data_IF_063170237058
#
_entry.id   IF_063170237058
#
_cell.length_a   1.000
_cell.length_b   1.000
_cell.length_c   1.000
_cell.angle_alpha   90.00
_cell.angle_beta   90.00
_cell.angle_gamma   90.00
#
_symmetry.space_group_name_H-M   'P 1'
#
loop_
_entity.id
_entity.type
_entity.pdbx_description
1 polymer ?
#
# COMPACT_ATOMS: atom_id res chain seq x y z
N UNK A 1 -52.00 8.24 -18.92
CA UNK A 1 -50.25 8.56 -18.50
C UNK A 1 -50.39 7.12 -16.57
N UNK A 2 -50.23 5.87 -17.34
CA UNK A 2 -49.61 5.12 -16.51
C UNK A 2 -48.84 5.25 -15.50
N UNK A 3 -48.64 5.62 -14.28
CA UNK A 3 -47.10 5.50 -13.76
C UNK A 3 -46.79 4.11 -13.85
N UNK A 4 -45.22 4.32 -14.06
CA UNK A 4 -44.27 3.10 -14.41
C UNK A 4 -44.07 2.81 -12.66
N UNK A 5 -45.02 1.87 -12.21
CA UNK A 5 -44.26 0.98 -11.10
C UNK A 5 -43.03 0.45 -10.64
N UNK A 6 -42.26 0.95 -9.69
CA UNK A 6 -41.19 0.64 -9.73
C UNK A 6 -41.42 -1.32 -9.23
N UNK A 7 -41.67 -2.50 -10.29
CA UNK A 7 -42.44 -3.35 -9.63
C UNK A 7 -40.93 -4.27 -9.22
N UNK A 8 -40.71 -4.58 -7.77
CA UNK A 8 -39.73 -5.10 -7.47
C UNK A 8 -39.18 -4.09 -6.48
N UNK A 9 -39.86 -3.39 -5.51
CA UNK A 9 -39.15 -2.46 -4.32
C UNK A 9 -38.14 -1.90 -4.18
N UNK A 10 -37.24 -1.61 -5.49
CA UNK A 10 -36.15 -1.44 -5.86
C UNK A 10 -35.72 -0.15 -4.83
N UNK A 11 -37.39 0.86 -4.66
CA UNK A 11 -36.73 2.21 -3.87
C UNK A 11 -36.90 1.74 -2.24
N UNK A 12 -37.10 0.55 -1.99
CA UNK A 12 -36.94 0.29 -0.60
C UNK A 12 -35.94 -0.38 -0.41
N UNK A 13 -35.11 -1.02 -1.18
CA UNK A 13 -33.63 -1.69 -1.00
C UNK A 13 -33.22 -0.60 -0.01
N UNK A 14 -32.46 -1.01 0.98
CA UNK A 14 -31.03 -0.23 1.45
C UNK A 14 -29.96 -0.66 2.06
N UNK A 15 -28.63 -0.56 2.01
CA UNK A 15 -27.76 -2.08 2.44
C UNK A 15 -27.43 -0.87 4.14
N UNK A 16 -28.05 -0.19 4.33
CA UNK A 16 -27.92 -0.20 5.50
C UNK A 16 -29.32 -0.69 6.79
N UNK A 17 -29.56 -1.55 6.00
CA UNK A 17 -30.92 -2.21 6.15
C UNK A 17 -30.46 -3.85 6.30
N UNK A 18 -29.64 -3.91 5.69
CA UNK A 18 -28.93 -5.30 5.22
C UNK A 18 -27.93 -5.57 6.27
N UNK A 19 -27.49 -4.69 6.74
CA UNK A 19 -26.41 -4.58 7.83
C UNK A 19 -26.81 -5.33 9.11
N UNK A 20 -28.06 -5.27 9.20
CA UNK A 20 -29.00 -5.65 10.46
C UNK A 20 -29.59 -7.30 10.53
N UNK A 21 -29.46 -7.20 8.67
CA UNK A 21 -30.43 -8.41 8.68
C UNK A 21 -30.19 -9.81 9.18
N UNK A 22 -30.34 -11.28 9.33
CA UNK A 22 -30.17 -12.25 9.86
C UNK A 22 -29.55 -13.32 8.24
N UNK A 23 -30.10 -12.91 7.33
CA UNK A 23 -29.44 -13.19 6.42
C UNK A 23 -28.99 -12.87 5.41
N UNK A 24 -27.77 -11.42 6.22
CA UNK A 24 -27.10 -10.69 5.21
C UNK A 24 -26.02 -11.22 4.35
N UNK A 25 -25.81 -12.56 4.58
CA UNK A 25 -24.68 -12.90 3.63
C UNK A 25 -25.45 -13.67 2.73
N UNK A 26 -26.90 -14.01 2.04
CA UNK A 26 -27.52 -13.57 0.64
C UNK A 26 -27.64 -12.36 -0.02
N UNK A 27 -27.34 -11.45 0.17
CA UNK A 27 -26.93 -10.21 -0.49
C UNK A 27 -25.89 -9.73 -1.11
N UNK A 28 -25.79 -10.28 -2.48
CA UNK A 28 -24.60 -9.57 -3.54
C UNK A 28 -23.61 -8.42 -2.96
N UNK A 29 -22.30 -8.37 -2.56
CA UNK A 29 -22.10 -7.39 -2.49
C UNK A 29 -22.03 -7.00 -0.97
N UNK A 30 -22.63 -7.60 -0.33
CA UNK A 30 -22.53 -7.74 1.83
C UNK A 30 -21.48 -6.98 2.34
N UNK A 31 -20.17 -7.38 1.57
CA UNK A 31 -18.74 -7.29 1.70
C UNK A 31 -18.40 -6.16 1.78
N UNK A 32 -18.79 -5.65 0.72
CA UNK A 32 -18.21 -4.19 0.78
C UNK A 32 -19.25 -3.00 1.03
N UNK A 33 -20.42 -3.63 0.68
CA UNK A 33 -21.92 -2.32 0.89
C UNK A 33 -22.78 -2.52 2.19
N UNK A 34 -22.46 -3.37 2.78
CA UNK A 34 -23.00 -3.54 4.38
C UNK A 34 -21.94 -4.39 5.64
N UNK A 35 -20.69 -3.49 5.07
CA UNK A 35 -19.53 -4.13 6.21
C UNK A 35 -20.08 -4.01 7.90
N UNK A 36 -19.66 -4.95 8.62
CA UNK A 36 -19.92 -5.44 10.28
C UNK A 36 -19.36 -5.49 10.70
N UNK A 37 -18.90 -5.29 12.03
CA UNK A 37 -17.80 -5.36 13.37
C UNK A 37 -16.92 -4.58 13.47
N UNK A 38 -15.57 -5.24 14.01
CA UNK A 38 -14.80 -4.42 14.07
C UNK A 38 -14.06 -3.90 13.10
N UNK A 39 -13.83 -5.20 12.22
CA UNK A 39 -12.29 -5.44 11.18
C UNK A 39 -12.56 -4.08 9.79
N UNK A 40 -13.77 -3.56 9.79
CA UNK A 40 -13.60 -2.62 9.20
C UNK A 40 -13.20 -1.54 9.32
N UNK A 41 -13.20 -1.28 11.21
CA UNK A 41 -12.80 -0.15 11.48
C UNK A 41 -11.49 0.49 10.99
N UNK A 42 -11.43 1.74 10.58
CA UNK A 42 -10.04 2.14 10.42
C UNK A 42 -9.63 1.89 8.62
N UNK A 43 -10.27 1.09 8.36
CA UNK A 43 -10.20 0.54 7.05
C UNK A 43 -10.94 1.36 5.58
N UNK A 44 -10.61 1.72 4.32
CA UNK A 44 -10.99 1.82 3.23
C UNK A 44 -11.43 0.50 2.37
N UNK A 45 -12.46 -0.05 2.12
CA UNK A 45 -12.94 -0.94 1.49
C UNK A 45 -13.32 -0.60 0.24
N UNK A 46 -13.28 0.18 -0.31
CA UNK A 46 -12.89 0.95 -1.49
C UNK A 46 -11.74 1.21 -2.59
N UNK A 47 -10.65 1.04 -1.80
CA UNK A 47 -9.54 1.93 -2.18
C UNK A 47 -9.09 0.96 -3.57
N UNK A 48 -9.53 -0.31 -3.92
CA UNK A 48 -9.05 -0.62 -5.44
C UNK A 48 -10.30 0.36 -6.14
N UNK A 49 -11.05 0.77 -6.21
CA UNK A 49 -12.37 1.60 -7.06
C UNK A 49 -11.17 3.22 -7.28
N UNK A 50 -10.36 3.57 -6.07
CA UNK A 50 -10.15 4.84 -6.21
C UNK A 50 -9.73 4.71 -7.59
N UNK A 51 -8.25 4.23 -7.78
CA UNK A 51 -7.56 4.31 -8.90
C UNK A 51 -8.20 4.05 -10.36
N UNK A 52 -9.74 3.58 -10.49
CA UNK A 52 -10.22 3.43 -11.49
C UNK A 52 -11.04 5.34 -11.93
N UNK A 53 -10.97 5.41 -10.88
CA UNK A 53 -12.01 6.98 -11.29
C UNK A 53 -10.61 7.79 -11.31
N UNK A 54 -9.84 7.75 -12.57
CA UNK A 54 -8.50 8.87 -12.43
C UNK A 54 -9.26 10.72 -12.85
N UNK A 55 -8.74 11.27 -11.62
CA UNK A 55 -8.53 12.51 -12.46
C UNK A 55 -8.33 13.60 -11.90
N UNK A 56 -8.90 14.10 -10.66
CA UNK A 56 -8.88 15.32 -9.71
C UNK A 56 -8.98 14.76 -8.34
N UNK A 57 -8.86 13.84 -7.22
CA UNK A 57 -8.23 13.45 -6.45
C UNK A 57 -7.24 12.90 -6.07
N UNK A 58 -6.60 11.81 -6.70
CA UNK A 58 -5.73 11.02 -6.71
C UNK A 58 -3.96 12.32 -6.80
N UNK A 59 -4.45 12.80 -7.54
CA UNK A 59 -3.37 13.64 -7.98
C UNK A 59 -2.87 15.22 -6.75
N UNK A 60 -4.40 15.19 -5.88
CA UNK A 60 -3.73 16.18 -4.71
C UNK A 60 -3.59 15.23 -3.89
N UNK A 61 -3.33 13.56 -3.28
CA UNK A 61 -3.02 12.92 -2.74
C UNK A 61 -1.71 12.55 -2.90
N UNK A 62 -1.21 12.31 -4.11
CA UNK A 62 0.37 11.84 -4.33
C UNK A 62 0.98 12.87 -4.52
N UNK A 63 1.24 13.99 -5.19
CA UNK A 63 1.42 15.28 -4.98
C UNK A 63 1.93 15.31 -3.29
N UNK A 64 0.78 15.77 -2.62
CA UNK A 64 1.37 15.62 -1.36
C UNK A 64 2.19 14.36 -0.81
N UNK A 65 1.62 13.44 -0.90
CA UNK A 65 2.98 12.45 -0.71
C UNK A 65 4.66 12.93 -1.15
N UNK A 66 4.37 12.66 -2.53
CA UNK A 66 5.61 13.54 -3.04
C UNK A 66 6.44 14.15 -2.18
N UNK A 67 5.39 14.98 -2.09
CA UNK A 67 6.09 16.46 -1.28
C UNK A 67 7.09 16.34 -0.30
N UNK A 68 6.01 15.77 0.34
CA UNK A 68 6.93 14.82 2.17
C UNK A 68 8.19 14.08 1.80
N UNK A 69 7.99 13.35 0.77
CA UNK A 69 8.95 12.25 0.26
C UNK A 69 10.45 13.31 0.19
N UNK A 70 9.86 14.39 -0.68
CA UNK A 70 10.97 15.18 -1.05
C UNK A 70 11.49 16.03 0.20
N UNK A 71 10.81 16.33 0.38
CA UNK A 71 11.41 17.09 1.67
C UNK A 71 12.02 16.68 2.87
N UNK A 72 11.79 15.33 3.12
CA UNK A 72 12.90 13.88 3.84
C UNK A 72 14.09 13.67 2.95
N UNK A 73 14.28 13.60 1.80
CA UNK A 73 15.12 12.86 1.19
C UNK A 73 15.93 14.41 1.05
N UNK A 74 15.67 15.61 0.92
CA UNK A 74 16.66 16.88 0.84
C UNK A 74 17.43 16.88 2.56
N UNK A 75 16.44 16.47 3.51
CA UNK A 75 16.95 17.03 4.72
C UNK A 75 18.01 15.93 4.89
N UNK A 76 17.67 14.22 4.01
CA UNK A 76 18.29 13.44 4.57
C UNK A 76 19.88 13.87 3.89
N UNK A 77 19.67 14.45 2.62
CA UNK A 77 21.37 14.56 1.22
C UNK A 77 21.86 15.60 2.02
N UNK A 78 21.34 16.61 2.92
CA UNK A 78 22.12 18.02 3.40
C UNK A 78 23.13 17.05 5.07
N UNK A 79 22.05 16.58 5.79
CA UNK A 79 22.80 15.55 6.80
C UNK A 79 24.21 14.79 6.15
N UNK A 80 23.72 14.64 5.12
CA UNK A 80 24.97 13.42 4.30
C UNK A 80 26.27 14.16 3.77
N UNK A 81 25.39 15.51 3.33
CA UNK A 81 26.63 16.39 2.74
C UNK A 81 27.54 17.30 3.93
N UNK A 82 26.56 17.29 5.07
CA UNK A 82 27.17 18.15 6.07
C UNK A 82 28.64 16.70 6.43
N UNK A 83 27.96 15.66 7.01
CA UNK A 83 28.74 14.42 7.24
C UNK A 83 30.12 14.44 6.63
N UNK A 84 29.66 14.67 5.08
CA UNK A 84 31.11 14.25 3.79
C UNK A 84 31.90 15.62 3.63
N UNK A 85 30.87 16.80 4.27
CA UNK A 85 31.93 17.87 4.44
C UNK A 85 32.94 17.94 5.64
N UNK A 86 32.55 17.32 6.86
CA UNK A 86 33.16 17.19 8.32
C UNK A 86 34.45 16.42 7.92
N UNK A 87 33.96 14.73 7.17
CA UNK A 87 35.34 14.48 6.45
C UNK A 87 35.66 14.80 5.45
N UNK A 88 36.90 15.21 5.92
CA UNK A 88 38.03 15.78 5.02
C UNK A 88 39.09 14.35 4.73
N UNK A 89 38.20 13.69 4.24
CA UNK A 89 39.16 12.19 3.16
C UNK A 89 39.89 12.77 1.76
N UNK A 90 40.96 12.57 2.22
CA UNK A 90 41.58 13.11 0.94
C UNK A 90 41.46 11.91 -0.34
N UNK A 91 40.88 12.02 -1.28
CA UNK A 91 41.20 11.94 -2.92
C UNK A 91 41.30 10.69 -3.12
N UNK A 92 42.57 10.34 -2.33
CA UNK A 92 43.46 8.95 -2.56
C UNK A 92 43.02 8.05 -1.40
N UNK A 93 42.25 8.13 -0.21
CA UNK A 93 41.79 7.14 0.47
C UNK A 93 40.42 7.05 -0.11
N UNK A 94 39.97 7.66 -0.50
CA UNK A 94 38.64 7.46 -0.86
C UNK A 94 38.59 6.23 -2.46
N UNK A 95 39.85 6.72 -3.30
CA UNK A 95 40.34 6.15 -4.50
C UNK A 95 40.72 4.38 -4.18
N UNK A 96 41.33 4.63 -3.30
CA UNK A 96 41.80 3.15 -2.28
C UNK A 96 40.95 2.34 -1.80
N UNK A 97 39.98 2.99 -1.23
CA UNK A 97 38.93 1.89 -0.88
C UNK A 97 37.68 1.64 -2.11
N UNK A 98 37.33 2.48 -3.08
CA UNK A 98 37.14 2.37 -4.30
C UNK A 98 37.77 0.96 -5.08
N UNK A 99 39.13 1.13 -5.53
CA UNK A 99 40.15 0.21 -5.98
C UNK A 99 39.66 -1.23 -5.32
N UNK A 100 39.63 -1.08 -3.70
CA UNK A 100 39.81 -2.42 -3.04
C UNK A 100 38.29 -3.19 -3.14
N UNK A 101 37.09 -2.38 -3.21
CA UNK A 101 35.79 -3.49 -3.77
C UNK A 101 35.90 -3.87 -5.46
N UNK A 102 36.31 -2.75 -5.89
CA UNK A 102 36.14 -3.36 -7.57
C UNK A 102 37.28 -4.71 -7.86
N UNK A 103 38.34 -4.83 -7.33
CA UNK A 103 39.21 -6.04 -7.00
C UNK A 103 38.86 -7.03 -6.96
N UNK A 104 37.39 -7.54 -6.33
CA UNK A 104 36.92 -8.74 -5.90
C UNK A 104 35.63 -9.22 -6.94
N UNK A 105 35.44 -9.96 -7.84
CA UNK A 105 34.47 -10.62 -8.49
C UNK A 105 35.11 -11.66 -9.00
N UNK A 106 34.29 -12.58 -9.24
CA UNK A 106 32.97 -13.05 -8.90
C UNK A 106 32.04 -13.71 -7.92
N UNK A 107 31.20 -13.37 -7.49
CA UNK A 107 30.69 -13.73 -6.37
C UNK A 107 29.62 -14.72 -7.25
N UNK A 108 29.86 -15.74 -7.37
CA UNK A 108 28.82 -16.67 -7.97
C UNK A 108 27.08 -16.66 -7.75
N UNK A 109 26.20 -16.36 -8.45
CA UNK A 109 25.26 -16.31 -8.17
C UNK A 109 24.70 -18.01 -8.37
N UNK A 110 24.48 -18.92 -7.39
CA UNK A 110 24.01 -20.11 -7.17
C UNK A 110 23.00 -19.81 -7.26
N UNK A 111 21.94 -19.97 -8.00
CA UNK A 111 20.36 -20.49 -8.51
C UNK A 111 19.75 -21.69 -7.38
N UNK A 112 19.99 -21.67 -6.11
CA UNK A 112 19.01 -22.78 -5.04
C UNK A 112 18.31 -22.36 -4.56
N UNK A 113 17.42 -21.10 -4.65
CA UNK A 113 16.08 -21.43 -4.06
C UNK A 113 15.35 -22.98 -4.11
N UNK A 114 15.70 -23.48 -2.90
CA UNK A 114 15.05 -24.50 -2.38
C UNK A 114 13.67 -24.19 -1.71
N UNK A 115 12.57 -23.68 -2.36
CA UNK A 115 11.61 -24.57 -1.87
C UNK A 115 10.90 -24.43 -0.07
N UNK A 116 9.99 -23.30 -0.23
CA UNK A 116 9.17 -23.67 1.35
C UNK A 116 9.52 -23.89 2.55
N UNK A 117 9.63 -22.93 3.21
CA UNK A 117 9.45 -22.84 4.63
C UNK A 117 7.45 -22.60 4.96
N UNK A 118 7.28 -23.66 4.79
CA UNK A 118 6.04 -23.73 5.33
C UNK A 118 5.38 -23.05 6.58
N UNK A 119 4.83 -22.21 6.67
CA UNK A 119 4.02 -21.01 7.82
C UNK A 119 3.10 -22.04 8.63
N UNK A 120 3.83 -22.53 9.34
CA UNK A 120 2.11 -23.58 10.48
C UNK A 120 1.82 -22.18 11.12
N UNK A 121 0.46 -22.62 10.55
CA UNK A 121 -0.57 -21.61 11.43
C UNK A 121 -0.87 -21.74 12.48
N UNK A 122 -0.38 -21.28 13.80
CA UNK A 122 -1.08 -21.18 15.14
C UNK A 122 -2.44 -21.30 15.40
N UNK A 123 -2.99 -22.64 15.35
CA UNK A 123 -3.88 -23.25 15.24
C UNK A 123 -4.59 -22.60 16.82
N UNK A 124 -5.71 -21.59 16.86
CA UNK A 124 -5.80 -21.55 17.99
C UNK A 124 -7.07 -22.72 18.51
N UNK A 125 -6.68 -23.33 19.86
CA UNK A 125 -8.22 -24.22 20.27
C UNK A 125 -9.16 -24.23 21.16
#
# INVERSE_FOLDING_TARGET
MVPIGTRGGQDQFKWEDVKEDKHRENYLGNSLLAPVGRWQKGRDLTWYAKANNGDAVEDSQQSKKQAEIQSIKDAEAEAMAEALKETNVSEKELSSAISKTTASAPDEHDDNIKESSAVQGLGFK
#
